data_IF_169885692846
#
_entry.id   IF_169885692846
#
_cell.length_a   1.000
_cell.length_b   1.000
_cell.length_c   1.000
_cell.angle_alpha   90.00
_cell.angle_beta   90.00
_cell.angle_gamma   90.00
#
_symmetry.space_group_name_H-M   'P 1'
#
loop_
_entity.id
_entity.type
_entity.pdbx_description
1 polymer ?
#
# COMPACT_ATOMS: atom_id res chain seq x y z
N UNK A 1 10.03 9.61 -12.62
CA UNK A 1 11.24 9.28 -11.94
C UNK A 1 12.21 8.87 -12.41
N UNK A 2 13.36 9.40 -13.16
CA UNK A 2 14.32 9.25 -14.31
C UNK A 2 14.77 8.16 -14.72
N UNK A 3 14.70 7.00 -13.49
CA UNK A 3 15.61 5.99 -14.43
C UNK A 3 14.43 5.13 -14.57
N UNK A 4 13.15 5.21 -13.85
CA UNK A 4 12.14 4.40 -14.25
C UNK A 4 11.40 4.92 -15.83
N UNK A 5 11.34 6.23 -15.88
CA UNK A 5 11.04 6.42 -17.30
C UNK A 5 11.52 6.54 -18.50
N UNK A 6 13.48 6.82 -18.54
CA UNK A 6 14.26 6.43 -19.79
C UNK A 6 14.83 5.00 -19.67
N UNK A 7 14.20 4.26 -18.81
CA UNK A 7 14.50 2.75 -18.81
C UNK A 7 13.07 1.81 -19.11
N UNK A 8 11.99 2.28 -19.50
CA UNK A 8 10.43 2.08 -19.35
C UNK A 8 10.08 0.67 -20.28
N UNK A 9 11.27 0.65 -21.44
CA UNK A 9 11.60 -0.42 -22.35
C UNK A 9 12.13 -1.75 -21.97
N UNK A 10 13.03 -1.31 -20.61
CA UNK A 10 14.17 -2.19 -20.05
C UNK A 10 13.94 -2.77 -19.23
N UNK A 11 12.76 -1.88 -17.58
CA UNK A 11 12.62 -2.27 -16.62
C UNK A 11 10.74 -2.47 -16.26
N UNK A 12 10.49 -3.58 -16.10
CA UNK A 12 9.38 -3.47 -15.30
C UNK A 12 9.51 -2.62 -13.93
N UNK A 13 8.92 -1.80 -13.39
CA UNK A 13 9.36 -1.22 -12.24
C UNK A 13 8.11 -0.27 -12.09
N UNK A 14 7.07 -0.81 -10.70
CA UNK A 14 5.75 0.18 -10.50
C UNK A 14 6.07 0.15 -8.75
N UNK A 15 6.18 1.36 -9.00
CA UNK A 15 7.33 2.17 -7.28
C UNK A 15 5.87 2.90 -6.56
N UNK A 16 6.04 2.69 -5.23
CA UNK A 16 5.35 3.18 -4.27
C UNK A 16 6.07 4.13 -3.17
N UNK A 17 6.55 5.41 -3.86
CA UNK A 17 7.06 6.03 -2.89
C UNK A 17 6.22 7.25 -2.04
N UNK A 18 6.24 6.93 -0.47
CA UNK A 18 5.68 7.68 0.74
C UNK A 18 7.04 7.70 1.63
N UNK A 19 6.73 8.98 2.06
CA UNK A 19 7.16 9.61 3.10
C UNK A 19 6.93 11.00 4.48
N UNK A 20 7.64 11.46 4.89
CA UNK A 20 7.29 12.52 5.60
C UNK A 20 8.40 13.40 5.79
N UNK A 21 8.23 14.98 4.90
CA UNK A 21 9.38 15.88 5.30
C UNK A 21 8.87 17.17 5.87
N UNK A 22 9.52 18.21 6.69
CA UNK A 22 9.80 19.41 7.43
C UNK A 22 8.59 20.05 6.12
N UNK A 23 8.52 20.03 5.21
CA UNK A 23 8.07 21.23 4.42
C UNK A 23 6.38 21.30 3.90
N UNK A 24 6.53 19.92 3.20
CA UNK A 24 5.37 18.96 3.20
C UNK A 24 4.28 18.17 3.98
N UNK A 25 4.88 17.46 4.94
CA UNK A 25 4.45 16.55 5.86
C UNK A 25 4.45 15.39 5.29
N UNK A 26 3.64 14.52 5.42
CA UNK A 26 3.58 13.65 4.63
C UNK A 26 2.76 13.51 3.41
N UNK A 27 3.74 12.39 2.73
CA UNK A 27 2.82 12.43 0.86
C UNK A 27 2.88 11.12 0.50
N UNK A 28 2.61 10.89 -0.69
CA UNK A 28 2.66 9.42 -1.06
C UNK A 28 2.44 9.79 -2.70
N UNK A 29 3.53 8.96 -3.39
CA UNK A 29 3.61 9.00 -4.91
C UNK A 29 3.72 7.87 -5.54
N UNK A 30 2.49 7.89 -6.36
CA UNK A 30 1.98 6.48 -7.17
C UNK A 30 3.24 6.85 -8.19
N UNK A 31 4.22 5.64 -8.80
CA UNK A 31 5.41 5.63 -10.07
C UNK A 31 4.81 4.42 -10.88
N UNK A 32 3.42 4.43 -11.73
CA UNK A 32 3.49 3.28 -12.19
C UNK A 32 4.07 2.80 -13.67
N UNK A 33 4.39 1.60 -14.07
CA UNK A 33 4.80 0.87 -15.22
C UNK A 33 5.06 2.42 -16.75
N UNK A 34 6.09 2.86 -16.52
CA UNK A 34 6.20 3.83 -17.62
C UNK A 34 6.74 5.21 -16.92
N UNK A 35 7.00 4.94 -15.15
CA UNK A 35 7.72 6.23 -14.22
C UNK A 35 7.25 7.64 -14.75
N UNK A 36 5.77 7.31 -14.57
CA UNK A 36 4.97 8.88 -14.69
C UNK A 36 5.37 8.98 -13.20
N UNK A 37 4.94 10.23 -12.31
CA UNK A 37 5.02 10.71 -10.94
C UNK A 37 3.67 11.44 -10.99
N UNK A 38 3.08 10.43 -10.10
CA UNK A 38 1.84 11.17 -9.21
C UNK A 38 1.04 11.56 -7.70
N UNK A 39 1.38 12.85 -7.41
CA UNK A 39 0.96 12.69 -6.02
C UNK A 39 -0.67 12.47 -5.94
N UNK A 40 -0.83 11.56 -4.83
CA UNK A 40 -2.40 10.67 -4.70
C UNK A 40 -2.77 10.95 -3.08
N UNK A 41 -3.54 10.70 -2.84
CA UNK A 41 -4.28 10.84 -1.12
C UNK A 41 -3.93 9.51 -0.96
N UNK A 42 -4.04 8.52 -1.47
CA UNK A 42 -3.10 7.31 -1.48
C UNK A 42 -3.02 5.89 -2.71
N UNK A 43 -2.43 4.98 -2.39
CA UNK A 43 -2.26 4.31 -4.14
C UNK A 43 -2.00 3.11 -3.44
N UNK A 44 -2.51 2.28 -4.48
CA UNK A 44 -2.31 0.71 -3.94
C UNK A 44 -1.66 0.02 -5.36
N UNK A 45 -0.76 -1.49 -5.32
CA UNK A 45 0.28 -1.62 -6.85
C UNK A 45 0.37 -3.43 -6.42
N UNK A 46 1.03 -3.42 -6.99
CA UNK A 46 1.06 -5.28 -7.06
C UNK A 46 0.17 -6.07 -7.98
N UNK A 47 0.06 -7.15 -7.97
CA UNK A 47 -1.45 -7.96 -8.29
C UNK A 47 -1.91 -8.18 -8.07
N UNK A 48 -2.06 -8.31 -6.72
CA UNK A 48 -3.11 -7.75 -5.76
C UNK A 48 -4.16 -7.14 -5.70
N UNK A 49 -3.69 -5.68 -5.97
CA UNK A 49 -4.34 -5.02 -6.03
C UNK A 49 -5.74 -4.50 -6.77
N UNK A 50 -5.64 -5.79 -8.38
CA UNK A 50 -7.06 -5.64 -8.78
C UNK A 50 -8.49 -6.13 -7.71
N UNK A 51 -7.90 -6.95 -6.79
CA UNK A 51 -9.07 -7.30 -5.86
C UNK A 51 -9.79 -6.45 -5.23
N UNK A 52 -8.41 -5.54 -4.73
CA UNK A 52 -9.30 -4.67 -3.36
C UNK A 52 -9.38 -3.45 -4.18
N UNK A 53 -9.46 -2.59 -5.30
CA UNK A 53 -9.32 -1.40 -5.58
C UNK A 53 -10.90 -1.06 -5.08
N UNK A 54 -12.26 -1.51 -5.25
CA UNK A 54 -13.32 -1.67 -5.32
C UNK A 54 -13.55 -1.04 -3.75
N UNK A 55 -13.17 -1.83 -2.90
CA UNK A 55 -12.78 -1.99 -1.44
C UNK A 55 -12.25 -0.96 -1.18
N UNK A 56 -11.06 -0.47 -1.59
CA UNK A 56 -10.60 0.85 -0.89
C UNK A 56 -11.13 2.61 -1.11
N UNK A 57 -11.42 2.21 -2.91
CA UNK A 57 -12.67 3.43 -2.58
C UNK A 57 -13.65 3.53 -2.53
N UNK A 58 -14.55 2.06 -1.51
CA UNK A 58 -15.74 2.69 -0.59
C UNK A 58 -14.92 3.21 0.68
N UNK A 59 -13.92 2.96 1.27
CA UNK A 59 -13.29 2.61 3.05
C UNK A 59 -12.20 3.85 3.02
N UNK A 60 -11.87 4.01 2.50
CA UNK A 60 -10.89 5.28 2.37
C UNK A 60 -11.08 6.76 2.58
N UNK A 61 -11.18 7.33 3.35
CA UNK A 61 -11.54 8.57 3.93
C UNK A 61 -10.11 9.68 4.39
N UNK A 62 -10.62 10.85 3.40
CA UNK A 62 -9.48 12.20 4.79
C UNK A 62 -9.75 12.49 5.83
N UNK A 63 -8.50 12.48 6.20
CA UNK A 63 -8.22 12.41 7.61
C UNK A 63 -8.22 11.37 8.66
N UNK A 64 -8.21 10.60 8.04
CA UNK A 64 -8.00 9.25 8.67
C UNK A 64 -7.23 9.56 9.82
N UNK A 65 -6.96 9.18 11.20
CA UNK A 65 -5.85 9.32 12.05
C UNK A 65 -4.64 7.78 11.56
N UNK A 66 -3.94 7.93 13.12
CA UNK A 66 -2.75 6.73 12.35
C UNK A 66 -3.55 5.66 12.46
N UNK A 67 -4.35 5.05 13.62
CA UNK A 67 -4.60 3.91 13.85
C UNK A 67 -5.71 3.56 12.80
N UNK A 68 -6.03 4.56 12.56
CA UNK A 68 -7.33 4.17 10.90
C UNK A 68 -6.52 3.60 10.01
N UNK A 69 -5.54 4.80 9.91
CA UNK A 69 -4.77 4.39 8.19
C UNK A 69 -3.96 2.87 8.52
N UNK A 70 -3.43 2.73 9.69
CA UNK A 70 -3.12 0.78 9.93
C UNK A 70 -4.03 -0.23 10.15
N UNK A 71 -5.14 0.16 10.17
CA UNK A 71 -6.02 -0.55 10.20
C UNK A 71 -6.98 -0.88 8.91
N UNK A 72 -6.83 0.10 8.20
CA UNK A 72 -7.19 -0.10 6.63
C UNK A 72 -6.11 -0.33 5.43
N UNK A 73 -4.75 -0.07 5.95
CA UNK A 73 -4.01 -0.80 4.90
C UNK A 73 -3.91 -2.42 5.17
N UNK A 74 -4.35 -2.71 6.71
CA UNK A 74 -3.81 -4.22 6.97
C UNK A 74 -5.19 -5.23 6.22
N UNK A 75 -6.27 -4.35 6.39
CA UNK A 75 -7.90 -4.83 6.06
C UNK A 75 -7.55 -5.09 4.40
N UNK A 76 -6.56 -3.96 3.53
CA UNK A 76 -6.66 -3.74 2.33
C UNK A 76 -5.60 -5.08 1.80
N UNK A 77 -4.65 -5.11 2.62
CA UNK A 77 -3.33 -6.64 2.28
C UNK A 77 -4.13 -7.48 2.81
N UNK A 78 -4.72 -7.76 3.75
CA UNK A 78 -5.56 -9.26 4.05
C UNK A 78 -6.41 -9.46 3.19
N UNK A 79 -7.47 -8.55 2.69
CA UNK A 79 -7.79 -9.36 1.42
C UNK A 79 -7.54 -9.26 -0.19
N UNK A 80 -6.42 -8.40 -0.67
CA UNK A 80 -5.50 -8.83 -1.21
C UNK A 80 -4.96 -10.44 -1.08
N UNK A 81 -4.65 -10.46 0.21
CA UNK A 81 -3.94 -11.84 0.29
C UNK A 81 -4.59 -13.40 -0.08
N UNK A 82 -5.60 -12.44 0.25
CA UNK A 82 -6.88 -13.98 0.43
C UNK A 82 -7.55 -14.69 -1.12
N UNK A 83 -7.13 -13.48 -2.20
CA UNK A 83 -7.88 -13.64 -3.52
C UNK A 83 -6.79 -13.83 -4.29
N UNK A 84 -5.86 -13.20 -4.25
CA UNK A 84 -4.43 -13.20 -4.84
C UNK A 84 -3.33 -14.58 -4.79
N UNK A 85 -3.25 -15.51 -5.70
CA UNK A 85 -2.49 -16.53 -4.98
C UNK A 85 -1.17 -15.93 -5.30
N UNK A 86 -0.71 -14.98 -5.67
CA UNK A 86 0.81 -14.26 -5.83
C UNK A 86 0.55 -13.42 -4.35
N UNK A 87 -0.02 -13.37 -3.48
CA UNK A 87 0.20 -12.45 -2.51
C UNK A 87 -0.53 -13.31 -1.31
N UNK A 88 0.76 -13.04 0.22
CA UNK A 88 0.80 -14.15 0.86
C UNK A 88 1.69 -14.36 2.16
N UNK A 89 1.80 -14.42 2.79
CA UNK A 89 2.58 -14.94 3.90
C UNK A 89 2.42 -14.04 5.03
N UNK A 90 3.24 -12.43 5.46
CA UNK A 90 2.70 -11.88 6.33
C UNK A 90 2.79 -10.48 6.30
N UNK A 91 2.16 -9.62 7.17
CA UNK A 91 1.95 -8.28 6.69
C UNK A 91 3.24 -7.38 7.37
N UNK A 92 3.89 -6.40 6.56
CA UNK A 92 4.66 -5.48 7.22
C UNK A 92 4.57 -3.98 6.50
N UNK A 93 4.27 -3.41 8.10
CA UNK A 93 3.83 -1.78 7.88
C UNK A 93 4.79 -1.22 8.52
N UNK A 94 4.78 0.07 7.76
CA UNK A 94 5.59 1.18 8.75
C UNK A 94 4.81 2.52 8.68
N UNK A 95 5.19 3.12 9.42
CA UNK A 95 4.39 4.38 9.46
C UNK A 95 5.16 5.29 9.62
N UNK A 96 5.64 6.23 9.32
CA UNK A 96 6.22 7.27 9.17
C UNK A 96 5.52 8.51 8.89
N UNK A 97 6.26 9.64 10.38
CA UNK A 97 5.43 10.62 11.14
C UNK A 97 6.76 12.02 11.55
N UNK A 98 6.48 13.10 11.72
CA UNK A 98 7.33 13.88 12.19
C UNK A 98 8.87 13.11 13.40
N UNK A 99 7.98 12.36 13.78
CA UNK A 99 8.82 11.67 14.82
C UNK A 99 10.02 10.35 14.53
N UNK A 100 9.99 10.20 13.30
CA UNK A 100 10.67 8.92 12.67
C UNK A 100 10.00 7.95 11.74
N UNK A 101 10.42 6.57 11.67
CA UNK A 101 10.03 5.35 11.48
C UNK A 101 9.65 4.42 12.33
N UNK A 102 8.36 3.77 12.53
CA UNK A 102 7.90 2.59 13.29
C UNK A 102 7.13 1.61 12.44
N UNK A 103 8.18 0.78 12.58
CA UNK A 103 7.68 -0.83 11.59
C UNK A 103 7.24 -1.62 12.78
N UNK A 104 5.99 -2.15 12.08
CA UNK A 104 5.23 -3.26 12.76
C UNK A 104 4.74 -4.75 11.98
N UNK A 105 5.12 -5.49 12.78
CA UNK A 105 5.27 -7.11 11.35
C UNK A 105 4.00 -7.81 12.16
N UNK A 106 3.42 -8.57 11.31
CA UNK A 106 1.79 -9.40 11.49
C UNK A 106 2.24 -10.63 10.92
N UNK A 107 2.58 -11.57 12.07
CA UNK A 107 3.18 -13.02 10.85
C UNK A 107 1.50 -13.38 10.36
N UNK A 108 2.15 -14.66 9.86
CA UNK A 108 0.80 -14.38 8.92
C UNK A 108 -0.41 -15.50 9.68
N UNK A 109 0.07 -16.41 10.23
CA UNK A 109 -1.30 -16.78 11.61
C UNK A 109 -2.07 -15.57 12.59
N UNK A 110 -1.46 -14.77 12.37
CA UNK A 110 -2.25 -13.52 13.33
C UNK A 110 -2.39 -12.65 12.02
N UNK A 111 -2.70 -12.56 10.80
CA UNK A 111 -3.51 -11.44 9.77
C UNK A 111 -4.31 -11.48 9.92
N UNK A 112 -5.34 -10.72 9.82
CA UNK A 112 -7.08 -10.58 10.79
C UNK A 112 -7.91 -11.30 9.25
N UNK A 113 -8.19 -12.34 9.51
CA UNK A 113 -9.34 -12.97 8.48
C UNK A 113 -10.90 -12.12 8.60
N UNK A 114 -10.92 -11.73 7.54
CA UNK A 114 -12.78 -10.75 7.33
C UNK A 114 -13.90 -11.86 7.10
N UNK A 115 -14.72 -11.37 7.71
CA UNK A 115 -16.07 -12.56 7.18
C UNK A 115 -16.02 -12.90 5.53
N UNK A 116 -15.70 -12.06 4.85
CA UNK A 116 -15.97 -12.27 3.51
C UNK A 116 -14.80 -12.70 2.97
N UNK A 117 -13.68 -13.70 3.27
CA UNK A 117 -12.52 -13.93 3.30
C UNK A 117 -12.25 -15.53 3.61
N UNK A 118 -12.07 -16.31 2.18
CA UNK A 118 -12.28 -17.75 1.71
C UNK A 118 -10.87 -18.31 2.91
N UNK A 119 -11.37 -18.85 3.78
CA UNK A 119 -10.20 -19.61 4.55
C UNK A 119 -8.99 -20.33 3.72
N UNK A 120 -7.70 -20.44 3.25
CA UNK A 120 -7.42 -21.15 2.23
C UNK A 120 -7.50 -22.86 2.74
#
# INVERSE_FOLDING_TARGET
MQVAYRNKDKLQAGMIVAGWDCHGGGSVWAVPLGGTLLQVPYTIGGSGSAYITGWCDKNWKSGMTKEECKTFAMRAVSHAMARDGSSGGCIRLVTIDAHGATADFVPGHQVPVYQDEVLP
#
